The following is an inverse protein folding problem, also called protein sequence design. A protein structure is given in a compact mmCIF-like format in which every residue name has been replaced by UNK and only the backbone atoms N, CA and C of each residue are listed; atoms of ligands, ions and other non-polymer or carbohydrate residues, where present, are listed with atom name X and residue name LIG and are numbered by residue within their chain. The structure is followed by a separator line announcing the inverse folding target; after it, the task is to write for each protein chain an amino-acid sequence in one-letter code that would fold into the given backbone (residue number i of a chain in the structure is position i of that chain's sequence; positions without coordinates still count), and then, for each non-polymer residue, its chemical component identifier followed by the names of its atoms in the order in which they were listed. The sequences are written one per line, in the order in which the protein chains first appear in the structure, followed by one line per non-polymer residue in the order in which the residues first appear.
data_IF_905581091867
#
_entry.id   IF_905581091867
#
_cell.length_a   1.000
_cell.length_b   1.000
_cell.length_c   1.000
_cell.angle_alpha   90.00
_cell.angle_beta   90.00
_cell.angle_gamma   90.00
#
_symmetry.space_group_name_H-M   'P 1'
#
loop_
_entity.id
_entity.type
_entity.pdbx_description
1 polymer ?
#
# COMPACT_ATOMS: atom_id res chain seq x y z
N UNK A 1 -28.58 32.38 41.94
CA UNK A 1 -29.02 31.03 42.79
C UNK A 1 -28.54 29.78 42.80
N UNK A 2 -27.94 28.93 43.37
CA UNK A 2 -27.25 28.12 43.71
C UNK A 2 -28.75 26.55 43.30
N UNK A 3 -27.90 25.66 43.22
CA UNK A 3 -28.20 24.18 43.22
C UNK A 3 -27.40 23.23 42.78
N UNK A 4 -25.78 23.22 43.50
CA UNK A 4 -26.42 20.91 43.96
C UNK A 4 -26.53 20.22 43.57
N UNK A 5 -25.24 19.43 43.24
CA UNK A 5 -24.72 18.08 43.66
C UNK A 5 -25.78 16.81 42.92
N UNK A 6 -25.00 16.18 42.45
CA UNK A 6 -25.15 14.63 42.94
C UNK A 6 -23.63 13.72 42.59
N UNK A 7 -22.45 13.24 42.91
CA UNK A 7 -22.01 11.90 42.88
C UNK A 7 -22.72 10.98 43.43
N UNK A 8 -22.32 9.57 42.39
CA UNK A 8 -21.98 8.63 42.87
C UNK A 8 -22.11 7.24 42.23
N UNK A 9 -21.56 6.10 42.54
CA UNK A 9 -21.46 5.22 41.89
C UNK A 9 -20.38 4.31 40.75
N UNK A 10 -19.56 4.02 40.54
CA UNK A 10 -18.64 2.94 41.11
C UNK A 10 -19.99 1.42 41.15
N UNK A 11 -18.99 0.73 40.06
CA UNK A 11 -19.57 -0.43 39.68
C UNK A 11 -18.10 -1.48 39.37
N UNK A 12 -18.06 -2.32 39.95
CA UNK A 12 -16.89 -3.03 40.21
C UNK A 12 -17.46 -4.43 39.36
N UNK A 13 -16.08 -4.75 38.58
CA UNK A 13 -16.33 -6.56 38.34
C UNK A 13 -16.38 -6.73 36.55
N UNK A 14 -14.66 -7.19 35.76
CA UNK A 14 -15.43 -8.04 34.52
C UNK A 14 -14.57 -9.63 35.15
N UNK A 15 -14.67 -10.34 34.66
CA UNK A 15 -14.08 -12.26 34.95
C UNK A 15 -13.16 -12.45 33.91
N UNK A 16 -12.50 -13.56 35.20
CA UNK A 16 -11.92 -14.29 34.54
C UNK A 16 -11.82 -14.72 32.98
N UNK A 17 -10.40 -14.39 32.29
CA UNK A 17 -10.90 -15.39 30.57
C UNK A 17 -8.76 -16.00 30.88
N UNK A 18 -9.48 -17.39 31.52
CA UNK A 18 -8.28 -18.16 31.13
C UNK A 18 -7.60 -18.55 29.91
N UNK A 19 -6.08 -19.09 30.13
CA UNK A 19 -5.50 -19.33 28.85
C UNK A 19 -5.84 -20.19 28.91
N UNK A 20 -5.71 -21.19 27.49
CA UNK A 20 -6.11 -22.54 26.85
C UNK A 20 -4.45 -22.49 26.31
N UNK A 21 -3.71 -23.84 27.15
CA UNK A 21 -3.09 -24.67 26.68
C UNK A 21 -2.00 -24.50 25.22
N UNK A 22 -1.03 -24.21 25.49
CA UNK A 22 -0.25 -24.87 24.45
C UNK A 22 0.76 -25.67 25.03
N UNK A 23 0.73 -26.84 24.92
CA UNK A 23 1.68 -28.57 25.36
C UNK A 23 2.98 -28.49 24.57
N UNK A 24 4.35 -28.33 25.39
CA UNK A 24 5.47 -28.69 24.36
C UNK A 24 5.43 -29.98 24.73
N UNK A 25 5.79 -30.68 24.06
CA UNK A 25 6.25 -32.10 24.02
C UNK A 25 7.68 -32.17 23.78
N UNK A 26 8.30 -32.26 24.85
CA UNK A 26 9.61 -32.05 24.96
C UNK A 26 9.72 -34.23 24.93
N UNK A 27 10.54 -34.52 24.09
CA UNK A 27 10.98 -35.91 24.16
C UNK A 27 12.40 -35.97 23.47
N UNK A 28 13.31 -35.75 25.02
CA UNK A 28 14.66 -36.58 24.67
C UNK A 28 14.71 -37.93 25.19
N UNK A 29 15.90 -38.20 24.30
CA UNK A 29 16.37 -39.91 24.23
C UNK A 29 17.35 -39.81 23.48
N UNK A 30 18.21 -39.65 24.03
CA UNK A 30 19.45 -40.90 24.31
C UNK A 30 19.84 -41.92 24.73
N UNK A 31 20.79 -42.42 24.53
CA UNK A 31 21.70 -42.60 23.90
C UNK A 31 22.08 -44.47 23.26
N UNK A 32 23.30 -44.81 23.06
CA UNK A 32 23.87 -46.22 23.03
C UNK A 32 24.05 -46.40 21.74
N UNK A 33 25.61 -46.24 20.75
CA UNK A 33 26.69 -47.48 21.10
C UNK A 33 26.48 -48.58 20.22
N UNK A 34 27.45 -48.71 19.26
CA UNK A 34 28.47 -49.43 19.17
C UNK A 34 28.46 -50.90 19.18
N UNK A 35 28.66 -51.35 17.37
CA UNK A 35 29.24 -52.68 17.25
C UNK A 35 29.38 -52.69 15.94
N UNK A 36 30.60 -52.82 15.48
CA UNK A 36 31.18 -54.19 15.33
C UNK A 36 31.08 -54.78 14.52
N UNK A 37 31.35 -54.84 13.10
CA UNK A 37 31.87 -56.13 12.44
C UNK A 37 32.66 -55.91 11.27
N UNK A 38 34.05 -55.94 11.24
CA UNK A 38 34.88 -56.23 9.86
C UNK A 38 34.54 -57.84 9.68
N UNK A 39 33.70 -58.14 8.40
CA UNK A 39 34.22 -59.28 7.52
C UNK A 39 34.30 -58.85 6.37
N UNK A 40 35.52 -58.70 5.55
CA UNK A 40 36.17 -60.01 4.82
C UNK A 40 35.42 -60.52 3.78
N UNK A 41 35.67 -60.69 2.74
CA UNK A 41 36.92 -60.65 2.03
C UNK A 41 36.61 -61.01 0.15
N UNK A 42 37.55 -60.15 -0.43
CA UNK A 42 37.87 -60.48 -1.94
C UNK A 42 37.18 -61.61 -2.41
N UNK A 43 36.81 -61.81 -3.30
CA UNK A 43 36.81 -62.94 -4.32
C UNK A 43 35.99 -62.45 -5.68
N UNK A 44 36.70 -61.45 -6.57
CA UNK A 44 37.09 -61.95 -7.64
C UNK A 44 36.27 -62.49 -9.04
N UNK A 45 36.72 -61.86 -10.06
CA UNK A 45 36.48 -62.43 -11.73
C UNK A 45 34.94 -63.05 -12.28
N UNK A 46 34.65 -61.33 -12.71
CA UNK A 46 34.02 -62.14 -14.05
C UNK A 46 33.60 -61.20 -14.93
N UNK A 47 34.02 -61.39 -16.19
CA UNK A 47 33.66 -61.34 -17.33
C UNK A 47 33.12 -59.52 -17.70
N UNK A 48 33.90 -58.74 -17.75
CA UNK A 48 34.25 -58.43 -19.68
C UNK A 48 33.17 -58.79 -20.16
N UNK A 49 31.98 -57.74 -20.70
CA UNK A 49 31.23 -57.56 -21.76
C UNK A 49 30.71 -56.12 -21.69
N UNK A 50 30.77 -55.12 -22.03
CA UNK A 50 29.82 -54.11 -22.37
C UNK A 50 30.28 -52.75 -22.28
N UNK A 51 31.59 -52.45 -23.10
CA UNK A 51 31.76 -51.30 -24.02
C UNK A 51 30.92 -50.67 -25.04
N UNK A 52 30.28 -50.24 -24.80
CA UNK A 52 29.92 -49.50 -25.72
C UNK A 52 28.25 -48.30 -24.84
N UNK A 53 28.66 -47.54 -23.37
CA UNK A 53 27.66 -46.77 -22.84
C UNK A 53 28.45 -44.95 -23.76
N UNK A 54 27.66 -44.79 -24.42
CA UNK A 54 27.45 -43.16 -24.87
C UNK A 54 28.19 -42.39 -24.20
N UNK A 55 29.06 -41.88 -24.86
CA UNK A 55 29.92 -41.04 -24.38
C UNK A 55 29.44 -39.79 -25.41
N UNK A 56 28.53 -38.68 -25.22
CA UNK A 56 28.37 -37.53 -25.32
C UNK A 56 26.70 -37.15 -24.78
N UNK A 57 26.31 -36.56 -23.44
CA UNK A 57 25.80 -35.48 -23.17
C UNK A 57 25.96 -34.49 -21.83
N UNK A 58 27.03 -34.16 -22.02
CA UNK A 58 27.46 -33.40 -21.11
C UNK A 58 27.48 -31.22 -21.52
N UNK A 59 26.76 -30.87 -22.54
CA UNK A 59 26.63 -30.13 -22.67
C UNK A 59 24.94 -29.45 -23.16
N UNK A 60 24.06 -28.98 -21.87
CA UNK A 60 22.96 -28.06 -21.86
C UNK A 60 22.65 -27.60 -20.24
N UNK A 61 23.51 -27.23 -20.01
CA UNK A 61 23.37 -26.40 -18.40
C UNK A 61 23.99 -24.98 -18.51
N UNK A 62 24.33 -24.49 -19.59
CA UNK A 62 25.12 -23.11 -19.61
C UNK A 62 24.55 -21.99 -20.63
N UNK A 63 23.14 -22.13 -20.81
CA UNK A 63 22.54 -20.86 -21.27
C UNK A 63 21.52 -20.26 -20.46
N UNK A 64 21.75 -20.51 -19.18
CA UNK A 64 20.57 -19.32 -18.44
C UNK A 64 22.23 -18.15 -18.59
N UNK A 65 21.93 -17.29 -19.86
CA UNK A 65 22.55 -15.91 -20.06
C UNK A 65 21.94 -14.76 -19.07
N UNK A 66 23.11 -14.68 -17.85
CA UNK A 66 22.59 -13.88 -16.69
C UNK A 66 22.80 -12.19 -17.65
N UNK A 67 21.00 -12.17 -17.26
CA UNK A 67 20.79 -10.66 -17.23
C UNK A 67 20.75 -10.33 -16.21
N UNK A 68 21.93 -9.35 -15.40
CA UNK A 68 22.11 -9.09 -14.21
C UNK A 68 20.95 -8.67 -13.95
N UNK A 69 20.46 -8.73 -12.48
CA UNK A 69 19.21 -8.50 -12.04
C UNK A 69 19.25 -6.98 -11.94
N UNK A 70 18.56 -6.17 -12.80
CA UNK A 70 18.75 -5.18 -12.54
C UNK A 70 18.08 -4.50 -11.27
N UNK A 71 18.61 -3.46 -10.31
CA UNK A 71 17.86 -3.07 -9.36
C UNK A 71 16.56 -2.35 -9.74
N UNK A 72 15.58 -2.34 -9.10
CA UNK A 72 14.31 -1.69 -9.49
C UNK A 72 15.13 0.14 -9.18
N UNK A 73 13.86 0.48 -10.73
CA UNK A 73 14.76 1.66 -10.36
C UNK A 73 13.70 2.83 -9.21
N UNK A 74 14.60 3.99 -8.50
CA UNK A 74 14.16 4.81 -7.52
C UNK A 74 12.97 5.59 -7.98
N UNK A 75 11.65 5.22 -7.76
CA UNK A 75 10.16 5.83 -7.97
C UNK A 75 10.31 6.97 -7.10
N UNK A 76 9.95 8.20 -7.93
CA UNK A 76 9.69 9.62 -7.50
C UNK A 76 8.40 9.90 -7.33
N UNK A 77 8.08 10.61 -6.29
CA UNK A 77 6.50 11.16 -6.70
C UNK A 77 6.09 12.16 -7.18
N UNK A 78 4.84 12.54 -7.66
CA UNK A 78 4.30 13.58 -8.42
C UNK A 78 4.52 15.04 -7.20
N UNK A 79 5.14 15.96 -7.84
CA UNK A 79 5.29 17.47 -7.02
C UNK A 79 3.92 17.81 -6.67
N UNK A 80 3.90 18.53 -5.33
CA UNK A 80 2.54 19.32 -5.28
C UNK A 80 1.91 20.27 -5.94
N UNK A 81 2.71 20.65 -6.49
CA UNK A 81 2.39 22.13 -7.43
C UNK A 81 1.80 21.49 -8.59
N UNK A 82 2.62 20.71 -9.41
CA UNK A 82 2.43 19.79 -10.05
C UNK A 82 0.85 19.33 -10.63
N UNK A 83 0.78 18.63 -9.37
CA UNK A 83 -0.20 17.72 -9.21
C UNK A 83 -1.45 18.68 -9.10
N UNK A 84 -1.56 19.82 -8.20
CA UNK A 84 -2.88 21.20 -7.95
C UNK A 84 -2.67 21.41 -9.77
N UNK A 85 -2.00 21.31 -10.38
CA UNK A 85 -2.21 22.06 -11.66
C UNK A 85 -2.73 20.71 -12.82
N UNK A 86 -2.89 19.89 -12.20
CA UNK A 86 -3.07 18.53 -13.18
C UNK A 86 -4.47 18.19 -12.10
N UNK A 87 -4.70 18.52 -11.34
CA UNK A 87 -6.19 18.55 -10.73
C UNK A 87 -7.27 19.38 -11.17
N UNK A 88 -6.60 20.84 -11.06
CA UNK A 88 -7.58 22.26 -11.43
C UNK A 88 -7.53 22.05 -12.72
N UNK A 89 -6.62 21.28 -14.02
CA UNK A 89 -6.98 21.04 -15.46
C UNK A 89 -8.46 19.83 -15.42
N UNK A 90 -8.10 18.55 -15.32
CA UNK A 90 -9.06 17.44 -15.03
C UNK A 90 -10.55 17.99 -14.61
N UNK A 91 -10.39 18.60 -13.19
CA UNK A 91 -12.08 19.55 -13.29
C UNK A 91 -12.76 20.39 -14.19
N UNK A 92 -11.69 20.69 -14.28
CA UNK A 92 -12.26 22.13 -15.98
C UNK A 92 -12.66 21.36 -16.65
N UNK A 93 -11.68 20.38 -17.13
CA UNK A 93 -12.32 19.09 -17.87
C UNK A 93 -13.63 18.30 -18.24
N UNK A 94 -14.18 18.10 -16.92
CA UNK A 94 -15.45 17.23 -16.18
C UNK A 94 -16.38 18.49 -16.35
N UNK A 95 -16.27 20.03 -16.93
CA UNK A 95 -17.07 20.75 -16.71
C UNK A 95 -17.23 21.77 -15.06
N UNK A 96 -16.58 21.26 -14.06
CA UNK A 96 -16.21 22.19 -13.04
C UNK A 96 -15.40 23.20 -13.06
N UNK A 97 -15.80 24.30 -12.30
CA UNK A 97 -15.15 25.65 -12.05
C UNK A 97 -14.17 25.16 -10.82
N UNK A 98 -12.97 25.06 -10.89
CA UNK A 98 -11.84 25.21 -10.02
C UNK A 98 -11.81 26.30 -8.79
N UNK A 99 -11.44 26.67 -8.00
CA UNK A 99 -11.84 27.55 -6.89
C UNK A 99 -10.08 27.52 -6.11
N UNK A 100 -9.80 27.96 -6.05
CA UNK A 100 -8.99 28.42 -4.61
C UNK A 100 -9.12 27.58 -3.39
N UNK A 101 -7.95 26.69 -3.16
CA UNK A 101 -7.41 25.92 -1.45
C UNK A 101 -8.68 26.59 -0.41
N UNK A 102 -8.59 25.88 0.13
CA UNK A 102 -9.45 26.48 1.27
C UNK A 102 -8.97 25.61 2.83
N UNK A 103 -8.81 26.25 4.06
CA UNK A 103 -8.44 25.18 5.21
C UNK A 103 -10.32 24.10 5.84
N UNK A 104 -10.37 23.57 6.04
CA UNK A 104 -11.77 22.82 6.32
C UNK A 104 -11.25 21.78 7.62
N UNK A 105 -12.20 22.33 8.22
CA UNK A 105 -11.92 21.47 9.76
C UNK A 105 -12.72 19.74 9.26
N UNK A 106 -11.94 18.75 9.55
CA UNK A 106 -12.63 17.20 9.73
C UNK A 106 -13.40 16.96 10.85
N UNK A 107 -14.22 16.03 10.60
CA UNK A 107 -15.06 15.60 11.86
C UNK A 107 -14.47 15.33 13.16
N UNK A 108 -12.75 15.01 12.61
CA UNK A 108 -12.25 14.49 14.15
C UNK A 108 -11.66 15.94 14.44
N UNK A 109 -11.77 17.14 13.82
CA UNK A 109 -11.34 18.16 14.62
C UNK A 109 -10.15 18.81 14.09
N UNK A 110 -9.45 18.24 13.17
CA UNK A 110 -8.16 18.43 12.80
C UNK A 110 -8.47 19.32 11.17
N UNK A 111 -7.70 20.08 11.59
CA UNK A 111 -7.93 21.15 10.12
C UNK A 111 -6.98 20.34 8.78
N UNK A 112 -7.52 20.01 7.82
CA UNK A 112 -7.16 19.68 6.13
C UNK A 112 -6.93 20.91 5.22
N UNK A 113 -6.07 21.27 4.80
CA UNK A 113 -5.97 22.15 3.37
C UNK A 113 -6.72 21.00 2.31
N UNK A 114 -7.33 21.76 1.61
CA UNK A 114 -8.05 22.05 0.47
C UNK A 114 -7.45 22.70 -0.73
N UNK A 115 -7.22 21.80 -1.41
CA UNK A 115 -6.00 22.27 -2.46
C UNK A 115 -6.64 22.79 -3.89
N UNK A 116 -7.33 22.05 -4.04
CA UNK A 116 -8.55 22.47 -5.10
C UNK A 116 -10.08 22.01 -4.65
N UNK A 117 -10.76 23.08 -4.36
CA UNK A 117 -12.20 23.35 -4.21
C UNK A 117 -12.83 22.95 -5.48
N UNK A 118 -14.28 23.57 -5.68
CA UNK A 118 -15.21 23.71 -6.96
C UNK A 118 -15.87 24.97 -6.48
N UNK A 119 -16.23 26.03 -7.10
CA UNK A 119 -16.91 26.88 -7.12
C UNK A 119 -18.70 26.38 -6.78
N UNK A 120 -18.69 27.43 -5.73
CA UNK A 120 -20.49 27.08 -5.13
C UNK A 120 -20.35 25.35 -4.73
N UNK A 121 -19.75 24.90 -4.63
CA UNK A 121 -20.06 23.80 -4.21
C UNK A 121 -18.93 23.03 -2.93
N UNK A 122 -19.73 22.53 -2.25
CA UNK A 122 -19.38 21.95 -1.01
C UNK A 122 -18.70 20.57 -1.01
N UNK A 123 -17.52 20.39 -2.07
CA UNK A 123 -16.68 19.35 -2.21
C UNK A 123 -15.19 19.92 -2.63
N UNK A 124 -13.99 19.24 -2.81
CA UNK A 124 -13.26 19.46 -3.12
C UNK A 124 -12.06 18.16 -3.27
N UNK A 125 -10.74 18.42 -3.37
CA UNK A 125 -9.64 17.68 -3.65
C UNK A 125 -8.31 17.65 -2.75
N UNK A 126 -8.00 16.82 -1.91
CA UNK A 126 -6.78 17.17 -0.98
C UNK A 126 -5.91 16.32 -1.53
N UNK A 127 -4.65 16.56 -2.19
CA UNK A 127 -3.30 15.88 -2.21
C UNK A 127 -2.55 15.71 -1.59
N UNK A 128 -2.64 14.18 -0.49
CA UNK A 128 -2.27 14.01 0.61
C UNK A 128 -0.76 13.56 0.16
N UNK A 129 0.32 14.82 0.96
CA UNK A 129 1.81 14.51 0.84
C UNK A 129 1.90 13.25 1.58
N UNK A 130 3.24 13.23 1.92
CA UNK A 130 3.44 12.44 2.93
C UNK A 130 3.65 13.01 4.20
N UNK A 131 4.07 14.47 4.75
CA UNK A 131 3.83 15.07 5.38
C UNK A 131 2.61 15.27 5.91
N UNK A 132 1.81 15.56 4.83
CA UNK A 132 0.04 16.05 5.46
C UNK A 132 0.15 14.62 6.15
N UNK A 133 0.45 13.53 5.20
CA UNK A 133 -0.46 12.19 6.38
C UNK A 133 0.41 11.87 7.26
N UNK A 134 1.33 12.01 8.00
CA UNK A 134 1.73 12.26 8.82
C UNK A 134 1.62 13.31 9.89
N UNK A 135 0.74 14.36 9.60
CA UNK A 135 0.59 15.45 10.48
C UNK A 135 -0.80 14.96 10.96
N UNK A 136 -1.38 14.54 9.79
CA UNK A 136 -3.46 14.33 9.65
C UNK A 136 -3.31 13.22 10.53
N UNK A 137 -2.32 12.20 10.43
CA UNK A 137 -2.06 10.92 11.26
C UNK A 137 -3.44 9.87 11.23
N UNK A 138 -4.61 9.68 12.55
CA UNK A 138 -5.91 8.66 12.07
C UNK A 138 -6.65 9.60 12.20
N UNK A 139 -6.58 10.85 11.85
CA UNK A 139 -7.77 11.87 11.35
C UNK A 139 -8.27 11.32 9.75
N UNK A 140 -7.38 11.13 9.53
CA UNK A 140 -7.45 10.62 7.73
C UNK A 140 -7.44 8.83 7.47
N UNK A 141 -8.05 8.28 6.74
CA UNK A 141 -7.62 6.85 6.46
C UNK A 141 -6.29 6.73 5.62
N UNK A 142 -5.82 5.37 5.55
CA UNK A 142 -5.05 5.10 5.45
C UNK A 142 -4.75 5.22 3.42
N UNK A 143 -3.86 5.89 2.88
CA UNK A 143 -4.02 5.45 1.57
C UNK A 143 -4.72 4.21 0.74
N UNK A 144 -5.56 4.52 -0.51
CA UNK A 144 -5.81 3.28 -1.18
C UNK A 144 -5.21 2.92 -2.12
N UNK A 145 -5.91 1.22 -2.00
CA UNK A 145 -4.97 0.39 -2.80
C UNK A 145 -5.09 0.56 -4.68
N UNK A 146 -4.34 0.48 -5.51
CA UNK A 146 -4.68 0.81 -7.05
C UNK A 146 -6.13 0.14 -6.68
N UNK A 147 -6.57 -0.75 -6.45
CA UNK A 147 -8.00 -1.02 -7.02
C UNK A 147 -9.35 -0.83 -6.20
N UNK A 148 -8.84 0.05 -4.92
CA UNK A 148 -9.51 0.32 -4.14
C UNK A 148 -10.80 1.44 -4.21
N UNK A 149 -11.67 1.92 -3.88
CA UNK A 149 -12.08 3.05 -3.99
C UNK A 149 -11.34 3.96 -3.26
N UNK A 150 -11.52 5.48 -4.13
CA UNK A 150 -10.65 6.67 -3.47
C UNK A 150 -11.49 6.74 -2.41
N UNK A 151 -10.66 7.35 -1.48
CA UNK A 151 -10.62 7.84 0.17
C UNK A 151 -11.30 9.39 -0.18
N UNK A 152 -12.97 8.99 0.40
CA UNK A 152 -13.71 10.46 0.39
C UNK A 152 -14.27 10.68 2.20
N UNK A 153 -13.78 12.00 2.73
CA UNK A 153 -13.88 12.33 3.98
C UNK A 153 -15.07 13.05 3.61
N UNK A 154 -15.21 13.46 5.58
CA UNK A 154 -16.34 14.92 5.64
C UNK A 154 -15.54 15.70 6.56
N UNK A 155 -15.83 17.25 6.10
CA UNK A 155 -15.69 18.25 6.79
C UNK A 155 -16.20 19.39 6.96
N UNK A 156 -16.21 20.13 7.20
CA UNK A 156 -17.21 21.59 7.39
C UNK A 156 -17.85 21.45 8.59
N UNK A 157 -18.80 22.68 8.52
CA UNK A 157 -19.81 22.85 9.48
C UNK A 157 -20.68 21.67 9.42
N UNK A 158 -21.27 20.47 10.17
CA UNK A 158 -21.72 19.04 10.59
C UNK A 158 -21.27 18.12 9.78
N UNK A 159 -20.40 18.36 8.91
CA UNK A 159 -19.57 17.15 7.78
C UNK A 159 -20.50 17.44 6.42
N UNK A 160 -20.73 19.04 6.08
CA UNK A 160 -21.50 19.24 4.97
C UNK A 160 -20.31 18.79 3.47
N UNK A 161 -19.12 19.26 3.83
CA UNK A 161 -17.78 19.28 2.90
C UNK A 161 -17.34 17.84 2.91
N UNK A 162 -17.49 17.34 1.81
CA UNK A 162 -16.83 16.45 0.85
C UNK A 162 -15.49 16.25 0.51
N UNK A 163 -14.58 15.70 0.90
CA UNK A 163 -13.33 15.97 0.42
C UNK A 163 -12.61 14.59 -0.26
N UNK A 164 -12.30 14.38 -1.65
CA UNK A 164 -11.50 13.46 -2.13
C UNK A 164 -9.93 13.95 -1.63
N UNK A 165 -9.31 12.43 -0.86
CA UNK A 165 -7.57 12.46 -0.63
C UNK A 165 -7.08 11.53 -1.65
N UNK A 166 -6.36 11.93 -2.57
CA UNK A 166 -5.73 11.61 -3.32
C UNK A 166 -4.07 11.50 -2.33
N UNK A 167 -3.94 10.29 -2.48
CA UNK A 167 -2.78 9.93 -1.80
C UNK A 167 -1.12 10.37 -2.47
N UNK A 168 0.07 11.09 -2.37
CA UNK A 168 0.89 11.35 -3.24
C UNK A 168 1.56 10.18 -3.84
N UNK A 169 1.68 9.06 -2.43
CA UNK A 169 2.51 7.79 -2.72
C UNK A 169 1.68 6.63 -3.90
N UNK A 170 0.50 7.16 -4.24
CA UNK A 170 -0.36 6.08 -4.93
C UNK A 170 0.48 6.75 -6.57
N UNK A 171 0.81 7.68 -6.87
CA UNK A 171 1.24 8.39 -8.39
C UNK A 171 2.89 8.79 -8.80
N UNK A 172 3.56 7.44 -8.56
CA UNK A 172 4.92 7.59 -8.67
C UNK A 172 5.11 7.38 -10.06
N UNK A 173 6.01 7.75 -10.41
CA UNK A 173 6.87 7.73 -11.71
C UNK A 173 8.40 6.92 -11.19
N UNK A 174 9.25 6.55 -12.68
CA UNK A 174 10.53 6.69 -12.77
C UNK A 174 11.69 7.75 -13.60
N UNK A 175 12.20 8.23 -12.83
CA UNK A 175 12.97 9.41 -13.26
C UNK A 175 14.40 9.09 -14.30
N UNK A 176 14.29 7.81 -15.13
CA UNK A 176 15.16 7.59 -15.57
C UNK A 176 15.22 8.24 -17.66
N UNK A 177 16.36 8.53 -18.00
CA UNK A 177 16.02 9.00 -19.33
C UNK A 177 16.66 7.79 -20.33
N UNK A 178 16.01 7.33 -20.77
CA UNK A 178 16.39 6.43 -22.17
C UNK A 178 14.92 5.65 -22.31
N UNK A 179 15.24 4.78 -23.68
CA UNK A 179 13.87 3.99 -24.20
C UNK A 179 12.75 3.09 -23.43
N UNK A 180 13.36 2.66 -21.96
CA UNK A 180 12.53 1.63 -21.14
C UNK A 180 12.00 2.79 -19.98
N UNK A 181 11.03 3.14 -20.17
CA UNK A 181 10.20 4.01 -19.00
C UNK A 181 9.08 2.61 -18.50
N UNK A 182 8.80 2.62 -17.65
CA UNK A 182 7.80 1.18 -16.57
C UNK A 182 7.28 2.46 -16.52
N UNK A 183 7.18 3.49 -15.36
CA UNK A 183 6.38 4.38 -15.17
C UNK A 183 6.86 5.41 -15.61
N UNK A 184 6.26 6.44 -16.23
CA UNK A 184 6.40 7.77 -16.56
C UNK A 184 5.62 8.81 -15.58
N UNK A 185 6.28 10.01 -15.81
CA UNK A 185 5.26 10.94 -15.29
C UNK A 185 4.67 11.18 -15.81
N UNK A 186 4.13 11.13 -17.07
CA UNK A 186 2.79 11.27 -18.07
C UNK A 186 1.81 10.27 -17.71
N UNK A 187 2.27 9.21 -17.36
CA UNK A 187 1.51 8.06 -16.48
C UNK A 187 1.02 8.44 -15.47
N UNK A 188 1.54 8.95 -14.69
CA UNK A 188 1.15 9.14 -13.19
C UNK A 188 0.52 10.13 -13.08
N UNK A 189 0.15 11.62 -14.07
CA UNK A 189 -0.44 12.59 -14.02
C UNK A 189 -2.01 12.16 -14.84
N UNK A 190 -1.64 10.82 -15.85
CA UNK A 190 -2.89 10.19 -16.52
C UNK A 190 -4.10 9.62 -15.38
N UNK A 191 -3.30 8.62 -14.07
CA UNK A 191 -3.94 8.10 -13.17
C UNK A 191 -4.58 9.02 -12.03
N UNK A 192 -3.74 9.90 -11.86
CA UNK A 192 -4.29 11.30 -11.20
C UNK A 192 -5.60 12.20 -11.89
N UNK A 193 -5.39 12.06 -13.06
CA UNK A 193 -6.42 12.54 -14.09
C UNK A 193 -7.55 12.45 -14.05
N UNK A 194 -7.49 10.66 -14.18
CA UNK A 194 -8.88 9.80 -14.56
C UNK A 194 -9.44 9.69 -12.81
N UNK A 195 -8.76 9.51 -11.47
CA UNK A 195 -9.27 9.71 -10.47
C UNK A 195 -10.00 10.98 -10.04
N UNK A 196 -9.38 12.16 -10.63
CA UNK A 196 -9.81 12.98 -10.24
C UNK A 196 -11.50 13.23 -11.31
N UNK A 197 -11.12 13.00 -12.70
CA UNK A 197 -12.00 12.47 -12.99
C UNK A 197 -13.73 11.64 -12.39
N UNK A 198 -13.35 10.21 -12.27
CA UNK A 198 -14.22 9.67 -11.81
C UNK A 198 -14.82 10.30 -10.05
N UNK A 199 -14.42 11.09 -9.34
CA UNK A 199 -15.15 11.88 -8.38
C UNK A 199 -15.40 12.59 -8.57
N UNK A 200 -15.47 13.84 -10.05
CA UNK A 200 -16.04 14.73 -10.36
C UNK A 200 -17.55 14.36 -10.78
N UNK A 201 -17.19 13.39 -11.51
CA UNK A 201 -18.52 12.61 -12.45
C UNK A 201 -19.06 11.84 -10.93
N UNK A 202 -18.78 11.62 -10.43
CA UNK A 202 -19.51 10.82 -8.37
C UNK A 202 -19.90 11.65 -7.72
N UNK A 203 -19.40 12.71 -7.76
CA UNK A 203 -19.98 13.87 -6.91
C UNK A 203 -21.05 14.51 -7.77
N UNK A 204 -21.32 14.53 -8.90
CA UNK A 204 -22.17 15.17 -9.55
C UNK A 204 -23.49 13.90 -9.78
N UNK A 205 -23.17 12.44 -9.84
CA UNK A 205 -24.52 11.51 -9.78
C UNK A 205 -24.80 11.84 -8.12
N UNK A 206 -24.10 11.73 -7.35
CA UNK A 206 -24.75 11.88 -5.80
C UNK A 206 -25.34 13.09 -5.35
N UNK A 207 -24.81 14.26 -6.68
CA UNK A 207 -25.33 15.89 -5.87
C UNK A 207 -25.17 16.07 -4.88
N UNK A 208 -23.57 16.22 -4.79
CA UNK A 208 -23.02 17.06 -3.57
C UNK A 208 -23.05 18.26 -3.85
N UNK A 209 -23.68 18.94 -2.63
CA UNK A 209 -24.20 20.08 -3.32
C UNK A 209 -23.24 21.18 -3.48
#
# INVERSE_FOLDING_TARGET
MPLMSRKLHQGSGAPHLGPLQHRPSARALAPGQARDARRLARGARGAARLALGIATAALALAACSGGEARAPNPLRALDERRAIEVIRRAMAHEGAQPARGREVELTSGQKVRVDVGVQSRSYGVVYVTEEDAQALGAAIPPPNGRDEKLRIVRGGPDGAIRLVLLYQQNYLYDDLVGESHERTTITAERELTRDVQDFITYARTQKFQ
#
